data_IF_308819757635
#
_entry.id   IF_308819757635
#
_cell.length_a   1.000
_cell.length_b   1.000
_cell.length_c   1.000
_cell.angle_alpha   90.00
_cell.angle_beta   90.00
_cell.angle_gamma   90.00
#
_symmetry.space_group_name_H-M   'P 1'
#
loop_
_entity.id
_entity.type
_entity.pdbx_description
1 polymer ?
#
# COMPACT_ATOMS: atom_id res chain seq x y z
N UNK A 1 24.81 -1.29 13.68
CA UNK A 1 23.22 -0.96 13.03
C UNK A 1 22.20 -0.46 14.30
N UNK A 2 21.82 0.24 14.03
CA UNK A 2 20.84 1.64 14.69
C UNK A 2 19.24 0.92 14.68
N UNK A 3 18.74 -0.15 15.21
CA UNK A 3 17.19 -0.36 14.91
C UNK A 3 16.35 0.54 15.34
N UNK A 4 15.79 1.07 14.99
CA UNK A 4 14.85 2.34 15.59
C UNK A 4 13.77 1.55 16.44
N UNK A 5 13.46 1.74 17.47
CA UNK A 5 12.34 1.01 18.98
C UNK A 5 11.25 1.68 18.39
N UNK A 6 9.83 1.00 17.75
CA UNK A 6 8.86 1.49 16.90
C UNK A 6 7.77 0.77 17.97
N UNK A 7 6.60 1.16 18.24
CA UNK A 7 5.67 0.23 18.45
C UNK A 7 5.54 -0.91 17.82
N UNK A 8 5.27 -1.66 18.54
CA UNK A 8 4.72 -3.24 17.01
C UNK A 8 3.76 -3.38 16.47
N UNK A 9 3.65 -3.84 15.19
CA UNK A 9 2.98 -3.70 14.22
C UNK A 9 1.14 -4.40 14.88
N UNK A 10 -0.16 -3.93 14.42
CA UNK A 10 -1.52 -3.64 14.64
C UNK A 10 -2.32 -4.45 13.97
N UNK A 11 -2.87 -5.49 13.78
CA UNK A 11 -3.59 -5.88 13.51
C UNK A 11 -5.21 -5.63 14.12
N UNK A 12 -6.40 -4.76 13.64
CA UNK A 12 -7.05 -3.87 14.49
C UNK A 12 -8.58 -4.77 14.79
N UNK A 13 -8.95 -5.31 13.37
CA UNK A 13 -10.19 -6.20 12.93
C UNK A 13 -10.17 -7.99 13.03
N UNK A 14 -10.99 -8.61 13.82
CA UNK A 14 -10.89 -9.85 13.93
C UNK A 14 -12.59 -10.00 13.23
N UNK A 15 -13.31 -9.49 12.47
CA UNK A 15 -14.73 -9.99 12.01
C UNK A 15 -14.78 -10.47 11.02
N UNK A 16 -15.26 -11.47 10.05
CA UNK A 16 -15.59 -11.86 8.99
C UNK A 16 -15.30 -10.74 7.81
N UNK A 17 -14.67 -11.16 6.80
CA UNK A 17 -15.02 -10.10 5.93
C UNK A 17 -14.37 -8.95 6.04
N UNK A 18 -13.56 -8.17 7.45
CA UNK A 18 -13.28 -7.34 7.84
C UNK A 18 -11.65 -7.43 8.54
N UNK A 19 -11.10 -8.77 8.47
CA UNK A 19 -10.19 -8.94 9.35
C UNK A 19 -8.70 -9.01 8.06
N UNK A 20 -7.83 -8.46 8.89
CA UNK A 20 -6.84 -7.96 8.53
C UNK A 20 -5.74 -8.90 8.76
N UNK A 21 -5.28 -9.45 7.22
CA UNK A 21 -4.31 -10.90 6.91
C UNK A 21 -2.88 -10.32 6.22
N UNK A 22 -2.11 -11.12 6.81
CA UNK A 22 -0.74 -10.78 6.06
C UNK A 22 -0.19 -12.17 5.56
N UNK A 23 0.04 -12.75 4.36
CA UNK A 23 0.01 -13.99 3.81
C UNK A 23 1.87 -13.76 3.49
N UNK A 24 2.55 -14.35 3.20
CA UNK A 24 4.00 -14.43 2.82
C UNK A 24 4.42 -13.01 2.69
N UNK A 25 3.88 -12.25 3.89
CA UNK A 25 4.35 -10.47 3.74
C UNK A 25 5.13 -10.41 4.87
N UNK A 26 5.74 -9.50 5.06
CA UNK A 26 6.71 -8.77 6.12
C UNK A 26 6.20 -7.33 6.40
N UNK A 27 5.93 -7.42 7.87
CA UNK A 27 5.77 -6.14 8.31
C UNK A 27 6.23 -5.10 9.12
N UNK A 28 6.83 -4.28 9.21
CA UNK A 28 7.03 -3.51 10.13
C UNK A 28 6.63 -3.03 11.50
N UNK A 29 7.71 -2.07 12.15
CA UNK A 29 6.80 -1.92 13.38
C UNK A 29 6.07 -0.64 13.33
N UNK A 30 5.19 -0.25 14.19
CA UNK A 30 4.35 1.15 13.74
C UNK A 30 3.15 1.32 12.54
N UNK A 31 3.19 0.03 11.97
CA UNK A 31 2.08 -0.23 11.42
C UNK A 31 0.77 -0.87 11.67
N UNK A 32 -0.27 -0.11 11.19
CA UNK A 32 -1.29 -0.15 11.15
C UNK A 32 -1.93 -0.86 10.28
N UNK A 33 -3.08 -1.87 10.02
CA UNK A 33 -3.27 -2.80 9.46
C UNK A 33 -4.80 -3.12 9.51
N UNK A 34 -5.66 -2.21 9.33
CA UNK A 34 -7.47 -2.16 9.77
C UNK A 34 -8.28 -2.56 8.45
N UNK A 35 -8.20 -4.07 8.65
CA UNK A 35 -8.99 -4.83 7.44
C UNK A 35 -8.55 -4.71 6.64
N UNK A 36 -7.32 -4.70 5.90
CA UNK A 36 -6.73 -4.67 4.40
C UNK A 36 -5.65 -6.59 4.54
N UNK A 37 -5.41 -6.87 3.24
CA UNK A 37 -5.26 -8.04 2.57
C UNK A 37 -3.69 -7.85 2.37
N UNK A 38 -2.55 -8.52 2.74
CA UNK A 38 -1.43 -7.94 2.64
C UNK A 38 -0.73 -9.41 1.79
N UNK A 39 -0.80 -10.08 0.59
CA UNK A 39 -0.22 -11.13 -0.16
C UNK A 39 1.23 -10.54 -0.65
N UNK A 40 2.47 -11.60 -0.07
CA UNK A 40 3.83 -11.36 -0.94
C UNK A 40 4.32 -9.75 -0.67
N UNK A 41 4.21 -8.81 0.13
CA UNK A 41 4.60 -7.78 0.16
C UNK A 41 5.07 -7.55 1.21
N UNK A 42 5.87 -6.66 1.27
CA UNK A 42 6.92 -5.80 1.77
C UNK A 42 6.58 -4.08 2.80
N UNK A 43 6.27 -4.49 3.97
CA UNK A 43 5.43 -3.12 4.32
C UNK A 43 6.66 -2.37 5.41
N UNK A 44 7.14 -1.03 4.99
CA UNK A 44 7.88 -0.37 5.72
C UNK A 44 7.31 -0.18 7.01
N UNK A 45 7.98 0.54 8.04
CA UNK A 45 7.38 1.41 8.91
C UNK A 45 6.64 2.70 9.05
N UNK A 46 5.07 2.52 9.86
CA UNK A 46 4.35 3.60 10.15
C UNK A 46 3.52 3.67 8.73
N UNK A 47 3.29 2.31 8.34
CA UNK A 47 2.22 2.25 7.28
C UNK A 47 0.75 2.13 7.81
N UNK A 48 -0.17 3.25 7.15
CA UNK A 48 -1.29 2.79 8.15
C UNK A 48 -2.48 2.02 6.52
N UNK A 49 -2.82 0.73 6.41
CA UNK A 49 -3.77 0.05 5.73
C UNK A 49 -4.89 0.24 6.11
N UNK A 50 -5.88 0.62 5.12
CA UNK A 50 -7.31 0.75 5.93
C UNK A 50 -8.27 -0.16 5.22
N UNK A 51 -9.39 0.17 5.46
CA UNK A 51 -10.21 -1.38 5.54
C UNK A 51 -10.72 -1.80 4.06
N UNK A 52 -10.76 -2.82 3.99
CA UNK A 52 -10.83 -3.61 2.32
C UNK A 52 -10.02 -2.97 1.23
N UNK A 53 -8.53 -2.36 1.68
CA UNK A 53 -7.55 -2.72 0.64
C UNK A 53 -6.82 -3.90 0.47
N UNK A 54 -6.37 -3.89 -0.71
CA UNK A 54 -5.78 -5.51 -1.15
C UNK A 54 -4.37 -4.82 -1.36
N UNK A 55 -3.24 -5.28 -1.01
CA UNK A 55 -1.59 -5.26 -1.43
C UNK A 55 -1.21 -6.67 -2.22
N UNK A 56 -0.94 -6.75 -3.39
CA UNK A 56 -0.31 -7.90 -3.74
C UNK A 56 0.96 -7.96 -4.41
N UNK A 57 2.12 -8.59 -4.13
CA UNK A 57 3.17 -8.30 -4.62
C UNK A 57 3.89 -6.62 -4.48
N UNK A 58 3.33 -5.62 -3.61
CA UNK A 58 3.70 -4.59 -3.14
C UNK A 58 4.71 -3.97 -1.90
N UNK A 59 5.85 -3.41 -2.63
CA UNK A 59 6.53 -2.65 -1.58
C UNK A 59 6.29 -1.31 -1.05
N UNK A 60 5.48 -1.13 0.45
CA UNK A 60 5.44 -0.17 0.45
C UNK A 60 6.57 0.94 1.26
N UNK A 61 7.03 2.20 1.05
CA UNK A 61 8.25 2.26 2.02
C UNK A 61 7.25 3.38 3.43
N UNK A 62 8.31 3.75 4.40
CA UNK A 62 7.67 3.94 5.20
C UNK A 62 6.76 5.34 5.31
N UNK A 63 6.02 5.13 6.32
CA UNK A 63 5.07 6.65 6.64
C UNK A 63 3.63 6.81 5.55
N UNK A 64 3.55 5.77 4.35
CA UNK A 64 2.60 6.18 3.84
C UNK A 64 1.20 5.23 4.17
N UNK A 65 -0.27 6.23 3.48
CA UNK A 65 -1.41 5.72 4.18
C UNK A 65 -2.03 4.97 2.85
N UNK A 66 -2.65 4.09 2.98
CA UNK A 66 -3.28 3.09 2.02
C UNK A 66 -4.75 3.34 2.23
N UNK A 67 -5.25 4.20 1.51
CA UNK A 67 -6.97 4.52 1.07
C UNK A 67 -7.95 3.52 1.30
N UNK A 68 -8.87 3.27 2.07
CA UNK A 68 -10.01 2.08 1.76
C UNK A 68 -10.46 1.46 0.72
N UNK A 69 -10.40 0.40 0.23
CA UNK A 69 -11.22 -0.01 -1.10
C UNK A 69 -10.03 -0.06 -1.88
N UNK A 70 -8.80 0.80 -2.00
CA UNK A 70 -7.33 0.18 -2.61
C UNK A 70 -6.92 -0.99 -3.14
N UNK A 71 -6.81 -1.18 -4.28
CA UNK A 71 -6.40 -2.78 -4.90
C UNK A 71 -5.28 -2.15 -5.59
N UNK A 72 -4.03 -2.78 -4.91
CA UNK A 72 -2.45 -2.46 -5.88
C UNK A 72 -1.43 -3.88 -5.79
N UNK A 73 -1.51 -3.79 -7.23
CA UNK A 73 -0.52 -5.02 -7.61
C UNK A 73 0.51 -5.15 -8.38
N UNK A 74 1.43 -5.57 -7.86
CA UNK A 74 2.74 -5.48 -8.69
C UNK A 74 3.27 -3.71 -8.32
N UNK A 75 3.20 -3.54 -7.18
CA UNK A 75 3.38 -1.39 -7.17
C UNK A 75 4.69 -1.36 -6.08
N UNK A 76 5.76 -0.47 -6.34
CA UNK A 76 6.26 0.58 -5.00
C UNK A 76 5.68 1.30 -5.09
N UNK A 77 5.65 1.91 -3.45
CA UNK A 77 5.03 3.23 -3.13
C UNK A 77 5.86 3.78 -2.47
N UNK A 78 6.37 4.87 -2.76
CA UNK A 78 7.23 5.86 -2.36
C UNK A 78 7.09 6.17 -0.92
N UNK A 79 8.14 6.80 -0.22
CA UNK A 79 8.19 7.28 0.86
C UNK A 79 6.82 8.39 1.38
N UNK A 80 6.09 8.13 2.18
CA UNK A 80 4.78 8.93 2.77
C UNK A 80 3.65 9.51 1.91
N UNK A 81 3.65 8.39 1.07
CA UNK A 81 2.53 8.73 -0.27
C UNK A 81 1.36 7.79 0.53
N UNK A 82 0.23 9.20 -0.07
CA UNK A 82 -1.01 8.58 0.42
C UNK A 82 -2.31 8.36 -0.59
N UNK A 83 -2.16 7.19 -0.79
CA UNK A 83 -3.25 6.25 -1.78
C UNK A 83 -4.43 6.72 -1.37
N UNK A 84 -4.87 7.29 -2.72
CA UNK A 84 -6.64 8.17 -2.45
C UNK A 84 -7.64 6.31 -2.05
N UNK A 85 -8.68 6.63 -1.42
CA UNK A 85 -9.63 5.63 -1.87
C UNK A 85 -10.37 4.58 -3.04
N UNK A 86 -10.31 3.95 -3.19
CA UNK A 86 -10.89 2.90 -4.31
C UNK A 86 -9.80 3.46 -5.46
N UNK A 87 -8.54 3.57 -5.19
CA UNK A 87 -7.83 3.27 -6.48
C UNK A 87 -7.17 2.01 -6.64
N UNK A 88 -6.75 1.77 -8.06
CA UNK A 88 -6.64 0.62 -8.70
C UNK A 88 -5.61 0.67 -9.67
N UNK A 89 -4.55 0.17 -9.26
CA UNK A 89 -3.16 -0.14 -9.76
C UNK A 89 -2.90 -1.59 -10.00
N UNK A 90 -1.98 -1.80 -11.18
CA UNK A 90 -1.94 -3.13 -11.47
C UNK A 90 -2.83 -4.01 -12.46
N UNK A 91 -4.02 -3.40 -12.32
CA UNK A 91 -5.16 -4.36 -13.79
C UNK A 91 -5.07 -3.89 -14.38
N UNK A 92 -4.62 -2.64 -15.02
CA UNK A 92 -5.04 -1.90 -16.45
C UNK A 92 -4.03 -1.56 -16.86
N UNK A 93 -2.63 -2.13 -17.82
CA UNK A 93 -1.36 -2.21 -18.14
C UNK A 93 -1.19 -0.20 -18.73
N UNK A 94 -2.39 -0.09 -19.51
CA UNK A 94 -2.28 1.00 -20.32
C UNK A 94 -2.22 2.18 -19.84
N UNK A 95 -3.71 2.61 -18.29
CA UNK A 95 -4.27 2.74 -17.62
C UNK A 95 -3.04 3.11 -16.54
N UNK A 96 -2.73 2.29 -16.25
CA UNK A 96 -1.17 2.44 -15.19
C UNK A 96 0.27 2.98 -15.87
N UNK A 97 0.46 2.93 -16.47
CA UNK A 97 1.24 3.56 -17.60
C UNK A 97 1.03 4.90 -17.80
N UNK A 98 -0.64 5.26 -18.19
CA UNK A 98 -0.50 6.77 -18.30
C UNK A 98 -0.37 7.89 -17.15
N UNK A 99 -0.81 6.78 -15.68
CA UNK A 99 -0.62 7.61 -14.38
C UNK A 99 0.82 7.95 -13.75
N UNK A 100 1.55 6.39 -14.05
CA UNK A 100 2.58 6.04 -12.92
C UNK A 100 3.69 5.50 -14.04
N UNK A 101 4.97 5.85 -13.64
CA UNK A 101 6.37 5.03 -13.92
C UNK A 101 5.70 3.92 -14.01
N UNK A 102 5.71 2.86 -15.25
CA UNK A 102 5.79 1.10 -15.07
C UNK A 102 6.68 0.80 -15.76
N UNK A 103 7.49 -0.39 -15.60
CA UNK A 103 8.55 -1.23 -15.96
C UNK A 103 7.88 -1.76 -17.10
N UNK A 104 8.82 -2.44 -18.23
CA UNK A 104 8.47 -3.64 -18.46
C UNK A 104 7.90 -4.71 -17.86
N UNK A 105 8.64 -5.07 -17.19
CA UNK A 105 7.90 -6.37 -16.00
C UNK A 105 6.54 -6.03 -15.63
N UNK A 106 5.70 -4.86 -16.07
CA UNK A 106 4.78 -4.43 -15.26
C UNK A 106 4.53 -3.60 -13.28
N UNK A 107 6.07 -3.48 -13.29
CA UNK A 107 6.14 -3.07 -11.38
C UNK A 107 5.43 -1.07 -12.01
N UNK A 108 4.87 -0.94 -11.08
CA UNK A 108 4.39 0.40 -11.18
C UNK A 108 4.90 1.24 -9.86
N UNK A 109 6.05 2.20 -10.17
CA UNK A 109 6.26 3.37 -9.36
C UNK A 109 5.37 4.11 -8.97
N UNK A 110 5.09 4.40 -7.65
CA UNK A 110 3.69 5.66 -7.35
C UNK A 110 4.67 6.76 -6.35
N UNK A 111 4.31 7.50 -6.90
CA UNK A 111 5.09 8.96 -6.00
C UNK A 111 3.79 9.74 -5.70
N UNK A 112 3.63 10.59 -4.85
CA UNK A 112 2.75 11.69 -4.25
C UNK A 112 2.92 12.61 -5.77
N UNK A 113 3.76 13.52 -5.97
CA UNK A 113 3.52 14.02 -7.04
C UNK A 113 3.22 13.72 -8.21
N UNK A 114 2.92 11.82 -8.59
CA UNK A 114 2.29 11.69 -9.51
C UNK A 114 0.94 11.35 -9.48
N UNK A 115 0.26 11.07 -8.21
CA UNK A 115 -0.88 11.37 -7.89
C UNK A 115 -1.64 12.68 -7.76
N UNK A 116 -0.92 13.61 -7.70
CA UNK A 116 -1.07 15.50 -7.74
C UNK A 116 -1.47 15.25 -8.89
N UNK A 117 -0.34 14.88 -9.95
CA UNK A 117 -0.74 15.86 -11.60
C UNK A 117 -1.92 14.56 -12.02
N UNK A 118 -2.16 13.55 -11.70
CA UNK A 118 -3.39 12.37 -11.99
C UNK A 118 -4.89 12.90 -11.25
N UNK A 119 -4.47 14.26 -10.64
CA UNK A 119 -5.79 14.50 -9.61
C UNK A 119 -6.13 13.32 -8.87
N UNK A 120 -5.69 12.67 -8.76
CA UNK A 120 -5.69 11.37 -7.47
C UNK A 120 -5.66 12.12 -5.70
N UNK A 121 -6.62 12.91 -5.40
CA UNK A 121 -6.67 13.24 -4.28
C UNK A 121 -7.04 12.50 -2.75
N UNK A 122 -5.66 12.29 -1.54
CA UNK A 122 -6.46 11.45 -0.66
C UNK A 122 -7.70 12.52 -0.07
N UNK A 123 -8.48 11.52 0.25
CA UNK A 123 -9.74 11.94 1.44
C UNK A 123 -9.88 11.54 2.55
#
# INVERSE_FOLDING_TARGET
TYAEIRPPAKFVHNEEGRRGAAISSLVSGDCIISGATLNRSLIFTGVLARSYSSLDQAVVLPECVIGRHARLSKVVIDRGVKIPAGLVVGEDPELDASRFRRTESGVCLITQNMLDEAGLIYE
#
